data_IF_093335621085
#
_entry.id   IF_093335621085
#
_cell.length_a   1.000
_cell.length_b   1.000
_cell.length_c   1.000
_cell.angle_alpha   90.00
_cell.angle_beta   90.00
_cell.angle_gamma   90.00
#
_symmetry.space_group_name_H-M   'P 1'
#
loop_
_entity.id
_entity.type
_entity.pdbx_description
1 polymer ?
#
# COMPACT_ATOMS: atom_id res chain seq x y z
N UNK A 1 12.11 7.21 10.46
CA UNK A 1 12.86 7.31 8.79
C UNK A 1 13.69 7.93 8.18
N UNK A 2 14.47 9.09 8.59
CA UNK A 2 14.98 10.40 9.05
C UNK A 2 16.91 10.05 8.57
N UNK A 3 16.74 8.76 9.68
CA UNK A 3 18.02 8.49 9.87
C UNK A 3 18.46 7.05 9.21
N UNK A 4 17.34 5.95 9.14
CA UNK A 4 17.80 5.37 8.49
C UNK A 4 18.13 5.15 6.91
N UNK A 5 16.29 5.58 6.08
CA UNK A 5 17.16 5.78 4.64
C UNK A 5 18.14 6.45 4.59
N UNK A 6 18.36 7.60 4.42
CA UNK A 6 19.92 8.31 4.06
C UNK A 6 21.13 7.25 4.46
N UNK A 7 21.22 6.24 5.15
CA UNK A 7 22.23 5.24 5.17
C UNK A 7 21.96 4.26 4.88
N UNK A 8 20.66 3.48 4.31
CA UNK A 8 20.64 2.89 3.40
C UNK A 8 20.63 3.06 2.08
N UNK A 9 20.42 4.67 1.65
CA UNK A 9 21.29 5.30 0.43
C UNK A 9 22.56 4.96 -0.08
N UNK A 10 23.47 5.60 1.10
CA UNK A 10 25.10 5.66 1.41
C UNK A 10 25.18 4.24 0.68
N UNK A 11 24.83 3.13 1.84
CA UNK A 11 25.21 1.90 1.14
C UNK A 11 24.95 1.22 -0.25
N UNK A 12 24.30 1.57 -0.76
CA UNK A 12 23.39 1.34 -2.03
C UNK A 12 24.17 2.47 -3.19
N UNK A 13 24.82 3.89 -2.83
CA UNK A 13 25.92 4.39 -3.38
C UNK A 13 27.41 3.92 -3.47
N UNK A 14 27.50 2.76 -2.54
CA UNK A 14 28.75 2.58 -1.89
C UNK A 14 29.65 3.84 -1.22
N UNK A 15 29.25 4.22 0.16
CA UNK A 15 29.64 4.57 1.20
C UNK A 15 30.97 4.09 1.63
N UNK A 16 32.25 4.31 1.34
CA UNK A 16 33.72 3.54 2.28
C UNK A 16 33.39 3.74 3.56
N UNK A 17 32.55 3.63 4.24
CA UNK A 17 32.92 3.80 5.71
C UNK A 17 32.34 2.04 6.62
N UNK A 18 33.29 2.20 7.83
CA UNK A 18 32.60 0.75 8.37
C UNK A 18 33.13 -0.34 8.00
N UNK A 19 32.85 -1.22 7.40
CA UNK A 19 33.15 -2.87 7.39
C UNK A 19 33.25 -2.63 5.83
N UNK A 20 32.66 -1.63 4.62
CA UNK A 20 32.68 -1.59 3.80
C UNK A 20 34.62 -1.37 3.15
N UNK A 21 35.36 -0.96 4.24
CA UNK A 21 36.64 -0.81 3.96
C UNK A 21 37.48 -2.20 4.59
N UNK A 22 36.43 -2.99 5.41
CA UNK A 22 37.48 -4.97 5.36
C UNK A 22 37.71 -5.57 4.47
N UNK A 23 38.93 -6.20 4.26
CA UNK A 23 39.38 -6.90 2.83
C UNK A 23 38.39 -7.83 2.12
N UNK A 24 37.93 -8.68 2.81
CA UNK A 24 36.77 -9.37 2.14
C UNK A 24 35.56 -9.19 1.96
N UNK A 25 34.66 -8.01 2.32
CA UNK A 25 33.48 -6.74 1.93
C UNK A 25 34.01 -6.40 0.71
N UNK A 26 35.45 -5.25 0.98
CA UNK A 26 35.98 -4.54 -0.12
C UNK A 26 35.80 -5.74 -1.25
N UNK A 27 36.41 -6.47 -1.12
CA UNK A 27 36.30 -7.39 -2.86
C UNK A 27 35.15 -7.92 -3.52
N UNK A 28 34.00 -8.14 -2.32
CA UNK A 28 32.82 -8.43 -3.29
C UNK A 28 31.94 -7.07 -3.29
N UNK A 29 32.34 -6.23 -2.29
CA UNK A 29 31.42 -5.00 -2.54
C UNK A 29 32.35 -3.13 -2.68
N UNK A 30 32.37 -2.90 -3.68
CA UNK A 30 32.74 -2.03 -4.15
C UNK A 30 32.62 -0.55 -4.84
N UNK A 31 33.10 -0.09 -5.37
CA UNK A 31 32.44 1.43 -6.31
C UNK A 31 31.66 0.40 -7.55
N UNK A 32 31.96 -0.89 -8.34
CA UNK A 32 31.79 -1.07 -9.36
C UNK A 32 30.89 -2.04 -9.47
N UNK A 33 30.68 -3.01 -8.25
CA UNK A 33 29.84 -3.99 -8.11
C UNK A 33 28.49 -3.37 -6.84
N UNK A 34 28.70 -2.66 -6.31
CA UNK A 34 27.80 -1.97 -5.09
C UNK A 34 26.86 -1.21 -6.34
N UNK A 35 25.28 -1.36 -5.76
CA UNK A 35 24.32 -0.78 -6.56
C UNK A 35 23.12 -1.83 -5.94
N UNK A 36 22.04 -1.73 -6.38
CA UNK A 36 20.95 -1.98 -6.14
C UNK A 36 19.85 -1.19 -5.89
N UNK A 37 18.12 -1.44 -5.44
CA UNK A 37 17.39 -0.84 -5.31
C UNK A 37 16.78 -0.78 -4.10
N UNK A 38 15.91 -0.27 -3.06
CA UNK A 38 15.22 -1.22 -2.31
C UNK A 38 13.66 -0.37 -1.97
N UNK A 39 12.55 -1.08 -1.91
CA UNK A 39 11.21 -0.44 -1.54
C UNK A 39 11.02 0.08 -0.15
N UNK A 40 10.52 1.27 0.26
CA UNK A 40 10.35 1.71 1.81
C UNK A 40 9.14 1.54 1.53
N UNK A 41 7.82 1.16 2.57
CA UNK A 41 6.85 1.30 3.07
C UNK A 41 6.66 1.62 4.03
N UNK A 42 5.62 2.55 4.22
CA UNK A 42 5.09 2.72 5.38
C UNK A 42 3.45 2.14 5.74
N UNK A 43 3.17 1.42 6.54
CA UNK A 43 1.84 1.08 6.52
C UNK A 43 1.29 1.32 8.34
N UNK A 44 -0.04 1.86 7.93
CA UNK A 44 -0.91 1.94 8.71
C UNK A 44 -0.55 0.96 10.08
N UNK A 45 -0.38 1.51 11.22
CA UNK A 45 -0.36 0.64 12.47
C UNK A 45 -1.76 -0.04 13.03
N UNK A 46 -2.14 -1.16 13.47
CA UNK A 46 -3.10 -1.37 14.40
C UNK A 46 -3.37 0.24 15.54
N UNK A 47 -2.88 1.22 15.86
CA UNK A 47 -3.28 1.94 16.64
C UNK A 47 -3.65 3.27 15.97
N UNK A 48 -3.14 3.05 14.79
CA UNK A 48 -3.21 4.24 13.66
C UNK A 48 -4.74 4.03 13.49
N UNK A 49 -5.24 3.20 12.99
CA UNK A 49 -6.37 2.72 12.33
C UNK A 49 -7.31 2.45 13.67
N UNK A 50 -7.47 2.26 14.85
CA UNK A 50 -8.42 2.76 15.79
C UNK A 50 -8.54 4.21 16.26
N UNK A 51 -7.08 5.35 16.35
CA UNK A 51 -7.82 6.44 16.19
C UNK A 51 -8.54 6.92 15.24
N UNK A 52 -8.95 6.35 14.08
CA UNK A 52 -9.34 7.28 13.01
C UNK A 52 -10.79 6.44 12.49
N UNK A 53 -10.51 4.75 13.38
CA UNK A 53 -12.10 4.28 12.84
C UNK A 53 -13.62 5.52 13.33
N UNK A 54 -14.03 5.02 12.33
CA UNK A 54 -15.75 5.34 12.43
C UNK A 54 -16.43 4.92 12.80
N UNK A 55 -17.23 4.70 13.70
CA UNK A 55 -18.26 3.10 13.70
C UNK A 55 -19.49 4.31 13.88
N UNK A 56 -20.87 3.83 12.87
CA UNK A 56 -22.03 4.39 12.93
C UNK A 56 -22.50 2.97 13.61
N UNK A 57 -23.92 3.69 14.59
CA UNK A 57 -24.61 2.20 15.11
C UNK A 57 -25.50 1.87 13.42
N UNK A 58 -25.10 0.58 12.79
CA UNK A 58 -25.95 0.16 11.88
C UNK A 58 -25.79 -1.11 12.10
N UNK A 59 -27.16 -1.08 11.42
CA UNK A 59 -27.60 -2.91 11.73
C UNK A 59 -27.24 -3.56 10.79
N UNK A 60 -26.53 -3.33 9.74
CA UNK A 60 -26.29 -3.72 8.22
C UNK A 60 -24.94 -4.73 7.92
N UNK A 61 -24.37 -4.81 9.78
CA UNK A 61 -22.88 -5.85 9.29
C UNK A 61 -23.47 -6.56 10.48
N UNK A 62 -24.49 -6.92 11.60
CA UNK A 62 -24.42 -8.11 12.13
C UNK A 62 -24.56 -9.62 11.51
N UNK A 63 -22.83 -10.35 12.00
CA UNK A 63 -22.75 -11.83 11.41
C UNK A 63 -23.60 -12.28 12.54
N UNK A 64 -24.94 -12.84 12.10
CA UNK A 64 -25.22 -13.87 13.36
C UNK A 64 -24.78 -15.14 13.98
N UNK A 65 -23.76 -15.56 12.67
CA UNK A 65 -23.10 -16.55 12.77
C UNK A 65 -21.73 -16.37 13.20
N UNK A 66 -21.27 -15.57 13.60
CA UNK A 66 -20.40 -14.89 14.75
C UNK A 66 -20.57 -14.13 16.52
N UNK A 67 -19.37 -14.83 17.38
CA UNK A 67 -19.59 -14.13 18.48
C UNK A 67 -19.26 -13.06 18.40
N UNK A 68 -19.80 -12.05 19.07
CA UNK A 68 -19.24 -10.78 19.15
C UNK A 68 -18.05 -10.37 19.59
N UNK A 69 -17.59 -11.08 20.20
CA UNK A 69 -15.93 -10.72 20.93
C UNK A 69 -15.13 -11.55 19.67
N UNK A 70 -15.50 -12.17 18.89
CA UNK A 70 -14.62 -12.91 18.19
C UNK A 70 -14.82 -11.59 16.29
N UNK A 71 -15.81 -11.50 16.58
CA UNK A 71 -15.39 -10.31 15.30
C UNK A 71 -14.66 -9.07 15.42
N UNK A 72 -14.30 -8.73 14.04
CA UNK A 72 -12.94 -8.14 13.59
C UNK A 72 -13.03 -6.39 13.60
N UNK A 73 -13.03 -6.26 14.74
CA UNK A 73 -13.54 -4.76 14.63
C UNK A 73 -13.23 -3.46 14.10
N UNK A 74 -12.83 -4.35 13.26
CA UNK A 74 -12.69 -2.72 11.65
C UNK A 74 -13.55 -3.40 10.92
N UNK A 75 -14.57 -4.13 10.65
CA UNK A 75 -15.35 -4.66 9.78
C UNK A 75 -16.32 -3.45 9.84
N UNK A 76 -16.43 -2.65 10.67
CA UNK A 76 -17.50 -1.85 10.94
C UNK A 76 -16.85 -0.10 10.63
N UNK A 77 -15.72 -0.59 10.17
CA UNK A 77 -15.07 1.05 9.66
C UNK A 77 -15.62 1.59 8.49
N UNK A 78 -16.38 3.18 8.88
CA UNK A 78 -16.62 3.74 7.57
C UNK A 78 -15.71 4.34 7.14
N UNK A 79 -14.37 4.90 7.48
CA UNK A 79 -13.19 5.69 7.40
C UNK A 79 -12.98 4.95 5.64
N UNK A 80 -13.12 4.20 5.23
CA UNK A 80 -12.45 3.46 3.91
C UNK A 80 -13.42 3.81 2.87
N UNK A 81 -14.58 4.04 3.45
CA UNK A 81 -16.33 4.86 2.64
C UNK A 81 -15.77 6.45 2.33
N UNK A 82 -15.01 7.01 2.83
CA UNK A 82 -14.62 8.27 2.85
C UNK A 82 -13.70 8.47 1.48
N UNK A 83 -13.08 7.32 1.20
CA UNK A 83 -12.14 7.12 -0.35
C UNK A 83 -13.37 6.89 -1.55
N UNK A 84 -14.70 6.61 -1.01
CA UNK A 84 -15.71 6.60 -2.37
C UNK A 84 -16.22 7.54 -2.44
N UNK A 85 -16.35 8.04 -3.77
CA UNK A 85 -17.19 9.43 -4.12
C UNK A 85 -18.21 8.17 -5.32
N UNK A 86 -19.34 8.38 -4.76
CA UNK A 86 -20.94 7.94 -5.79
C UNK A 86 -21.65 8.95 -6.40
N UNK A 87 -21.30 8.64 -7.55
CA UNK A 87 -22.02 9.78 -8.92
C UNK A 87 -23.43 8.92 -9.08
N UNK A 88 -24.29 9.51 -8.29
CA UNK A 88 -25.29 9.19 -8.87
C UNK A 88 -25.96 9.02 -10.32
N UNK A 89 -25.90 10.21 -10.66
CA UNK A 89 -26.34 10.84 -11.77
C UNK A 89 -25.65 10.14 -13.08
N UNK A 90 -24.29 9.71 -13.25
CA UNK A 90 -23.52 8.85 -13.77
C UNK A 90 -23.60 7.87 -13.57
N UNK A 91 -23.70 6.93 -12.49
CA UNK A 91 -24.09 5.36 -12.06
C UNK A 91 -22.91 5.26 -11.65
N UNK A 92 -21.50 6.05 -11.36
CA UNK A 92 -20.03 6.06 -11.58
C UNK A 92 -19.60 5.93 -9.85
N UNK A 93 -18.69 5.28 -9.64
CA UNK A 93 -18.03 5.11 -8.59
C UNK A 93 -16.57 5.71 -8.50
N UNK A 94 -16.07 7.01 -7.91
CA UNK A 94 -14.82 6.98 -7.84
C UNK A 94 -13.91 6.68 -7.06
N UNK A 95 -12.97 6.46 -6.70
CA UNK A 95 -12.05 5.88 -5.76
C UNK A 95 -11.07 7.48 -5.75
N UNK A 96 -11.45 7.63 -4.78
CA UNK A 96 -10.21 8.64 -4.00
C UNK A 96 -9.07 8.57 -2.69
N UNK A 97 -8.05 7.51 -3.24
CA UNK A 97 -7.41 7.23 -1.63
C UNK A 97 -6.61 7.98 -1.13
N UNK A 98 -6.62 9.02 -1.71
CA UNK A 98 -6.06 10.56 -1.48
C UNK A 98 -6.47 10.97 0.09
N UNK A 99 -7.68 10.98 0.40
CA UNK A 99 -8.76 11.20 1.40
C UNK A 99 -8.42 10.19 2.23
N UNK A 100 -7.93 9.10 2.29
CA UNK A 100 -7.57 8.35 3.95
C UNK A 100 -5.79 8.65 4.00
N UNK A 101 -4.56 8.35 3.40
CA UNK A 101 -3.61 8.92 3.41
C UNK A 101 -2.78 9.69 1.87
N UNK A 102 -2.36 10.51 2.39
CA UNK A 102 -1.81 11.37 1.51
C UNK A 102 -0.55 10.48 0.78
N UNK A 103 -0.05 10.48 -0.39
CA UNK A 103 0.90 9.87 -1.37
C UNK A 103 0.88 8.32 -1.13
N UNK A 104 0.01 7.91 -1.16
CA UNK A 104 -0.06 6.39 -1.35
C UNK A 104 -0.15 6.09 -2.62
N UNK A 105 0.90 4.97 -2.58
CA UNK A 105 1.42 4.31 -3.98
C UNK A 105 0.81 3.41 -4.65
N UNK A 106 -0.15 3.84 -5.46
CA UNK A 106 -1.26 2.93 -6.14
C UNK A 106 -1.05 1.94 -6.88
N UNK A 107 0.12 2.35 -7.76
CA UNK A 107 0.71 0.70 -8.25
C UNK A 107 0.96 -0.03 -7.50
N UNK A 108 1.92 0.13 -6.69
CA UNK A 108 2.71 -0.70 -5.31
C UNK A 108 1.54 -1.20 -4.78
N UNK A 109 0.82 -0.59 -4.00
CA UNK A 109 -0.92 -0.92 -3.59
C UNK A 109 -1.44 -2.42 -4.30
N UNK A 110 -1.81 -1.77 -5.26
CA UNK A 110 -2.27 -3.35 -6.83
C UNK A 110 -1.37 -4.34 -6.79
N UNK A 111 0.07 -4.08 -6.92
CA UNK A 111 0.54 -5.13 -6.80
C UNK A 111 1.05 -6.04 -5.65
N UNK A 112 0.64 -5.60 -4.34
CA UNK A 112 0.78 -6.26 -3.38
C UNK A 112 -0.83 -6.92 -3.10
N UNK A 113 -1.75 -6.07 -3.65
CA UNK A 113 -3.37 -6.61 -2.94
C UNK A 113 -3.75 -7.77 -3.81
N UNK A 114 -3.05 -7.79 -5.38
CA UNK A 114 -3.33 -8.87 -6.32
C UNK A 114 -2.19 -9.85 -6.33
N UNK A 115 -0.72 -9.57 -5.79
CA UNK A 115 0.12 -10.65 -5.69
C UNK A 115 0.88 -10.84 -7.12
N UNK A 116 1.08 -9.62 -7.84
CA UNK A 116 1.68 -9.72 -8.96
C UNK A 116 2.67 -9.02 -9.32
N UNK A 117 3.29 -8.89 -10.02
CA UNK A 117 4.68 -8.24 -10.41
C UNK A 117 4.61 -7.05 -11.65
N UNK A 118 4.94 -5.96 -11.10
CA UNK A 118 4.90 -4.92 -11.70
C UNK A 118 6.07 -4.73 -12.39
N UNK A 119 5.65 -4.92 -14.35
CA UNK A 119 6.36 -4.42 -15.41
C UNK A 119 6.57 -3.39 -15.74
N UNK A 120 5.43 -2.44 -15.64
CA UNK A 120 5.82 -0.80 -16.22
C UNK A 120 4.80 0.06 -15.14
N UNK A 121 5.30 1.14 -15.08
CA UNK A 121 4.26 2.20 -14.54
C UNK A 121 4.10 3.46 -15.34
N UNK A 122 3.30 3.87 -16.06
CA UNK A 122 2.82 5.12 -16.46
C UNK A 122 2.32 6.06 -15.03
N UNK A 123 2.19 7.28 -15.65
CA UNK A 123 1.05 8.58 -14.80
C UNK A 123 -0.44 8.01 -14.92
N UNK A 124 -0.86 7.13 -16.22
CA UNK A 124 -1.81 6.98 -16.33
C UNK A 124 -2.69 5.47 -16.24
N UNK A 125 -1.44 4.70 -16.66
CA UNK A 125 -1.84 3.18 -16.16
C UNK A 125 -0.55 2.44 -15.65
N UNK A 126 -0.96 1.10 -14.73
CA UNK A 126 0.38 0.49 -14.54
C UNK A 126 -0.03 -0.97 -15.63
N UNK A 127 1.39 -1.82 -15.40
CA UNK A 127 1.20 -2.92 -16.67
C UNK A 127 1.83 -4.37 -15.45
N UNK A 128 1.13 -5.20 -15.20
CA UNK A 128 2.07 -6.38 -14.76
C UNK A 128 2.76 -7.35 -15.47
N UNK A 129 3.62 -7.78 -14.75
CA UNK A 129 4.12 -9.28 -15.92
C UNK A 129 3.27 -10.04 -16.61
N UNK A 130 2.28 -10.76 -15.91
CA UNK A 130 1.05 -11.35 -16.61
C UNK A 130 -0.09 -10.68 -18.13
N UNK A 131 0.81 -9.07 -18.24
CA UNK A 131 0.01 -8.55 -19.52
C UNK A 131 -1.22 -7.43 -18.77
N UNK A 132 -1.64 -7.77 -17.89
CA UNK A 132 -2.69 -6.67 -17.46
C UNK A 132 -2.07 -5.57 -17.11
N UNK A 133 -3.65 -4.43 -17.55
CA UNK A 133 -3.35 -2.93 -17.36
C UNK A 133 -4.60 -2.46 -16.22
N UNK A 134 -3.96 -1.66 -15.80
CA UNK A 134 -4.71 -1.39 -14.82
C UNK A 134 -4.77 0.17 -14.96
N UNK A 135 -5.76 1.27 -15.33
CA UNK A 135 -6.07 2.20 -15.04
C UNK A 135 -5.43 3.37 -13.70
N UNK A 136 -4.73 4.27 -13.50
CA UNK A 136 -4.71 4.77 -12.29
C UNK A 136 -5.30 6.05 -11.85
N UNK A 137 -6.24 6.54 -12.99
CA UNK A 137 -7.18 7.68 -13.11
C UNK A 137 -8.47 7.30 -12.71
N UNK A 138 -8.95 6.18 -13.36
CA UNK A 138 -10.72 5.61 -13.15
C UNK A 138 -10.34 4.37 -12.49
N UNK A 139 -9.95 4.25 -11.08
CA UNK A 139 -9.47 2.94 -10.77
C UNK A 139 -10.64 2.03 -10.18
N UNK A 140 -11.07 0.93 -11.20
CA UNK A 140 -12.49 0.51 -10.35
C UNK A 140 -12.20 -0.37 -8.99
N UNK A 141 -13.40 0.18 -8.21
CA UNK A 141 -13.25 0.23 -7.03
C UNK A 141 -13.50 -1.48 -6.35
N UNK A 142 -14.08 -2.34 -7.40
CA UNK A 142 -13.78 -3.81 -6.88
C UNK A 142 -12.86 -4.31 -6.57
N UNK A 143 -11.68 -3.83 -7.26
CA UNK A 143 -10.30 -4.36 -7.22
C UNK A 143 -9.93 -4.14 -6.02
N UNK A 144 -10.14 -2.82 -5.06
CA UNK A 144 -9.60 -2.22 -4.15
C UNK A 144 -10.42 -2.64 -3.32
N UNK A 145 -11.73 -3.15 -3.04
CA UNK A 145 -13.16 -3.47 -2.06
C UNK A 145 -12.11 -4.12 -1.10
N UNK A 146 -11.46 -5.03 -1.30
CA UNK A 146 -10.83 -5.96 -0.38
C UNK A 146 -9.84 -5.26 1.09
N UNK A 147 -9.28 -3.84 0.53
CA UNK A 147 -8.81 -2.96 1.22
C UNK A 147 -10.53 -1.80 1.89
N UNK A 148 -11.42 -2.12 1.77
CA UNK A 148 -12.25 -1.02 1.61
C UNK A 148 -13.34 -1.84 2.74
N UNK A 149 -13.70 -3.31 2.58
CA UNK A 149 -14.24 -4.46 3.24
C UNK A 149 -13.51 -5.62 3.44
N UNK A 150 -13.34 -5.57 5.21
CA UNK A 150 -12.32 -7.15 5.37
C UNK A 150 -13.44 -8.15 5.20
N UNK A 151 -14.54 -8.41 4.53
CA UNK A 151 -15.28 -9.55 5.10
C UNK A 151 -15.34 -9.99 3.36
N UNK A 152 -15.40 -11.35 3.28
CA UNK A 152 -14.80 -12.03 1.74
C UNK A 152 -17.09 -12.16 1.67
#
# INVERSE_FOLDING_TARGET
>A
HTVILPRMKKVLAYDKSGISKEKDVKEKYNRNNAGGFFKYYELEQYEDTLRRVKYESSDLFDNPYQDPYNQYVFMRDLKMLEALEVDYENNKVKVDLSKLYSNIDIPETLSNLLGKWIKKITPDYVEFEDGEKINLKELDYKLIKPLIWWSK
#
